data_IF_617579293582
#
_entry.id   IF_617579293582
#
_cell.length_a   1.000
_cell.length_b   1.000
_cell.length_c   1.000
_cell.angle_alpha   90.00
_cell.angle_beta   90.00
_cell.angle_gamma   90.00
#
_symmetry.space_group_name_H-M   'P 1'
#
loop_
_entity.id
_entity.type
_entity.pdbx_description
1 polymer ?
#
# COMPACT_ATOMS: atom_id res chain seq x y z
N UNK A 1 20.41 -27.50 40.36
CA UNK A 1 18.88 -27.87 39.65
C UNK A 1 18.30 -26.44 39.14
N UNK A 2 18.73 -25.58 38.66
CA UNK A 2 18.19 -23.67 38.84
C UNK A 2 18.19 -23.16 37.30
N UNK A 3 18.98 -24.10 35.94
CA UNK A 3 19.30 -23.79 35.18
C UNK A 3 18.18 -23.54 34.15
N UNK A 4 17.20 -24.64 34.08
CA UNK A 4 16.10 -24.80 33.13
C UNK A 4 15.42 -23.76 33.64
N UNK A 5 14.98 -22.94 34.58
CA UNK A 5 13.69 -22.33 34.50
C UNK A 5 14.04 -21.08 34.08
N UNK A 6 15.47 -20.66 34.20
CA UNK A 6 15.97 -19.60 33.84
C UNK A 6 16.00 -18.96 32.15
N UNK A 7 16.23 -20.21 31.42
CA UNK A 7 16.20 -20.28 30.01
C UNK A 7 15.00 -19.87 29.78
N UNK A 8 14.05 -20.72 30.19
CA UNK A 8 12.06 -20.91 29.80
C UNK A 8 11.79 -19.19 30.07
N UNK A 9 12.11 -18.79 31.20
CA UNK A 9 11.25 -17.16 31.41
C UNK A 9 12.55 -15.81 30.18
N UNK A 10 13.50 -16.51 30.10
CA UNK A 10 14.73 -15.40 28.87
C UNK A 10 13.76 -15.70 27.68
N UNK A 11 13.08 -17.00 27.39
CA UNK A 11 12.58 -17.39 26.27
C UNK A 11 11.64 -16.79 26.04
N UNK A 12 10.94 -16.56 27.00
CA UNK A 12 9.09 -15.90 27.40
C UNK A 12 9.71 -14.01 27.17
N UNK A 13 10.30 -13.94 27.50
CA UNK A 13 10.57 -12.65 27.54
C UNK A 13 11.45 -11.54 26.48
N UNK A 14 12.38 -12.73 25.18
CA UNK A 14 12.69 -12.27 23.87
C UNK A 14 11.11 -12.28 22.95
N UNK A 15 10.48 -13.74 23.17
CA UNK A 15 8.95 -13.63 22.39
C UNK A 15 7.86 -12.30 22.60
N UNK A 16 8.08 -11.59 23.79
CA UNK A 16 7.11 -10.89 24.00
C UNK A 16 7.89 -9.37 22.84
N UNK A 17 8.96 -8.92 22.91
CA UNK A 17 9.22 -7.91 21.74
C UNK A 17 8.97 -8.20 20.31
N UNK A 18 8.89 -9.51 19.93
CA UNK A 18 8.34 -10.03 18.10
C UNK A 18 7.28 -9.63 17.90
N UNK A 19 6.54 -9.21 18.87
CA UNK A 19 5.11 -8.43 18.26
C UNK A 19 5.32 -7.29 17.93
N UNK A 20 6.49 -6.34 17.94
CA UNK A 20 6.49 -4.57 17.90
C UNK A 20 7.54 -4.84 16.67
N UNK A 21 7.19 -5.69 15.78
CA UNK A 21 7.65 -5.72 14.01
C UNK A 21 6.96 -6.69 13.58
N UNK A 22 6.09 -6.68 13.01
CA UNK A 22 5.46 -6.66 11.63
C UNK A 22 5.85 -5.78 10.80
N UNK A 23 6.90 -6.04 10.12
CA UNK A 23 7.24 -5.08 8.77
C UNK A 23 6.14 -5.18 8.21
N UNK A 24 5.85 -4.00 7.88
CA UNK A 24 4.85 -3.82 6.17
C UNK A 24 5.56 -4.96 5.55
N UNK A 25 5.20 -5.99 5.57
CA UNK A 25 5.70 -7.16 4.84
C UNK A 25 5.28 -6.79 3.28
N UNK A 26 6.61 -6.55 2.31
CA UNK A 26 7.02 -6.36 1.12
C UNK A 26 5.18 -6.67 0.65
N UNK A 27 4.67 -6.46 0.56
CA UNK A 27 3.14 -6.25 -0.27
C UNK A 27 3.54 -7.51 -1.28
N UNK A 28 3.07 -8.83 -1.57
CA UNK A 28 3.19 -9.79 -2.86
C UNK A 28 2.15 -9.60 -3.64
N UNK A 29 2.67 -9.43 -4.47
CA UNK A 29 1.77 -10.05 -5.98
C UNK A 29 1.26 -11.37 -5.79
N UNK A 30 0.00 -11.70 -6.54
CA UNK A 30 -0.45 -13.30 -6.80
C UNK A 30 0.73 -14.31 -7.06
N UNK A 31 1.84 -13.55 -7.76
CA UNK A 31 2.84 -14.85 -7.92
C UNK A 31 4.00 -14.53 -6.74
N UNK A 32 3.61 -14.27 -6.01
CA UNK A 32 4.63 -14.11 -4.52
C UNK A 32 5.58 -12.73 -5.04
N UNK A 33 5.86 -11.92 -5.61
CA UNK A 33 6.72 -11.07 -6.05
C UNK A 33 6.93 -9.75 -5.38
N UNK A 34 7.80 -9.24 -4.66
CA UNK A 34 7.42 -7.93 -3.88
C UNK A 34 6.45 -6.90 -5.00
N UNK A 35 5.60 -6.31 -4.95
CA UNK A 35 4.78 -5.10 -5.36
C UNK A 35 5.92 -3.83 -5.25
N UNK A 36 6.52 -3.45 -6.57
CA UNK A 36 6.99 -2.22 -6.29
C UNK A 36 5.71 -1.28 -7.07
N UNK A 37 5.09 -0.56 -5.53
CA UNK A 37 4.26 0.93 -6.54
C UNK A 37 4.45 1.70 -7.26
N UNK A 38 6.09 2.16 -6.50
CA UNK A 38 6.37 3.58 -7.44
C UNK A 38 6.48 3.06 -9.04
N UNK A 39 6.22 1.81 -9.33
CA UNK A 39 6.21 1.63 -10.65
C UNK A 39 4.75 1.99 -11.43
N UNK A 40 3.77 2.26 -10.52
CA UNK A 40 2.33 2.41 -11.42
C UNK A 40 2.42 3.67 -11.43
N UNK A 41 1.58 3.90 -12.51
CA UNK A 41 0.46 5.19 -12.61
C UNK A 41 -1.01 4.75 -12.50
N UNK A 42 -1.21 5.62 -11.30
CA UNK A 42 -3.09 5.14 -11.07
C UNK A 42 -4.16 6.49 -11.33
N UNK A 43 -5.12 5.67 -12.04
CA UNK A 43 -6.00 6.97 -12.16
C UNK A 43 -7.30 6.83 -10.71
N UNK A 44 -7.61 8.17 -10.58
CA UNK A 44 -9.06 8.16 -9.65
C UNK A 44 -9.73 9.00 -10.45
N UNK A 45 -11.04 8.40 -10.26
CA UNK A 45 -12.33 9.43 -11.40
C UNK A 45 -13.65 9.07 -10.47
N UNK A 46 -13.53 10.51 -9.89
CA UNK A 46 -15.01 10.46 -9.12
C UNK A 46 -15.30 11.58 -9.12
N UNK A 47 -16.25 11.84 -8.63
CA UNK A 47 -16.97 13.18 -8.69
C UNK A 47 -17.13 14.32 -7.83
N UNK A 48 -16.63 13.78 -6.95
CA UNK A 48 -16.68 14.33 -4.66
C UNK A 48 -15.06 14.46 -4.88
N UNK A 49 -14.47 16.18 -5.45
CA UNK A 49 -13.65 16.50 -4.62
C UNK A 49 -12.56 15.68 -3.27
N UNK A 50 -13.51 15.65 -2.63
CA UNK A 50 -12.86 15.17 -1.06
C UNK A 50 -12.53 13.71 -1.08
N UNK A 51 -13.31 13.53 -1.89
CA UNK A 51 -13.17 11.63 -1.75
C UNK A 51 -12.03 11.34 -2.80
N UNK A 52 -11.60 12.42 -3.56
CA UNK A 52 -10.44 12.41 -4.84
C UNK A 52 -8.63 12.56 -3.88
N UNK A 53 -9.27 13.66 -3.18
CA UNK A 53 -8.19 14.05 -2.61
C UNK A 53 -7.87 13.13 -1.34
N UNK A 54 -8.67 12.07 -0.54
CA UNK A 54 -8.69 11.53 0.02
C UNK A 54 -8.02 9.90 -0.52
N UNK A 55 -8.32 9.39 -1.77
CA UNK A 55 -7.73 8.69 -2.24
C UNK A 55 -6.23 8.92 -2.56
N UNK A 56 -5.94 9.93 -2.99
CA UNK A 56 -4.70 10.36 -3.22
C UNK A 56 -4.09 10.26 -2.20
N UNK A 57 -4.23 11.06 -1.33
CA UNK A 57 -3.38 10.96 -0.01
C UNK A 57 -3.18 9.25 0.23
N UNK A 58 -3.88 8.61 0.03
CA UNK A 58 -3.63 6.94 0.53
C UNK A 58 -2.56 6.34 -0.47
N UNK A 59 -2.79 6.59 -1.75
CA UNK A 59 -1.93 6.21 -2.58
C UNK A 59 -0.30 6.88 -2.38
N UNK A 60 -0.79 7.81 -2.62
CA UNK A 60 0.56 8.41 -1.80
C UNK A 60 1.77 7.91 -0.71
N UNK A 61 0.91 7.50 0.61
CA UNK A 61 1.36 7.05 1.69
C UNK A 61 1.72 6.03 1.08
N UNK A 62 1.28 4.86 -0.12
CA UNK A 62 1.65 3.82 -0.49
C UNK A 62 3.17 3.86 -1.52
N UNK A 63 3.00 5.13 -1.91
CA UNK A 63 4.46 5.24 -2.82
C UNK A 63 4.10 4.98 -3.76
N UNK A 64 2.81 4.94 -4.69
CA UNK A 64 2.52 4.84 -5.74
C UNK A 64 3.44 6.07 -6.74
N UNK A 65 3.59 5.76 -8.02
CA UNK A 65 4.65 6.43 -8.26
C UNK A 65 3.86 7.57 -9.22
N UNK A 66 2.59 7.94 -9.42
CA UNK A 66 1.87 8.37 -10.46
C UNK A 66 0.83 8.47 -9.95
N UNK A 67 -0.41 9.67 -9.64
CA UNK A 67 -1.45 9.76 -9.45
C UNK A 67 -2.18 10.81 -10.50
N UNK A 68 -3.05 10.47 -11.57
CA UNK A 68 -3.64 11.39 -12.23
C UNK A 68 -4.98 11.56 -11.64
N UNK A 69 -6.32 12.50 -11.88
CA UNK A 69 -7.22 12.25 -11.43
C UNK A 69 -8.37 13.04 -12.50
N UNK A 70 -9.29 12.42 -12.34
CA UNK A 70 -10.65 12.38 -13.40
C UNK A 70 -11.90 13.29 -12.51
N UNK A 71 -12.78 14.84 -12.91
CA UNK A 71 -13.96 14.75 -12.03
C UNK A 71 -15.32 14.24 -12.60
N UNK A 72 -15.40 13.39 -13.95
CA UNK A 72 -16.41 12.15 -14.37
C UNK A 72 -15.64 11.32 -15.26
N UNK A 73 -16.79 10.54 -16.05
CA UNK A 73 -16.25 9.52 -16.92
C UNK A 73 -16.02 10.03 -18.33
N UNK A 74 -16.17 11.09 -18.52
CA UNK A 74 -15.83 11.90 -19.68
C UNK A 74 -14.43 12.38 -19.69
N UNK A 75 -14.28 13.03 -18.38
CA UNK A 75 -12.44 13.61 -18.46
C UNK A 75 -11.40 12.40 -18.34
N UNK A 76 -11.89 11.30 -17.18
CA UNK A 76 -11.59 9.71 -17.38
C UNK A 76 -11.24 9.35 -18.62
N UNK A 77 -11.41 8.95 -19.34
CA UNK A 77 -11.68 8.84 -20.79
C UNK A 77 -10.27 9.34 -22.01
N UNK A 78 -10.32 11.05 -21.37
CA UNK A 78 -9.53 11.76 -22.02
C UNK A 78 -8.38 12.00 -21.35
N UNK A 79 -7.87 11.34 -20.13
CA UNK A 79 -7.16 10.91 -19.54
C UNK A 79 -6.37 9.58 -19.85
N UNK A 80 -7.23 8.59 -20.01
CA UNK A 80 -6.90 7.63 -20.56
C UNK A 80 -6.46 7.43 -22.24
N UNK A 81 -6.66 8.33 -22.96
CA UNK A 81 -6.25 8.96 -24.30
C UNK A 81 -4.89 8.85 -24.34
N UNK A 82 -4.36 9.77 -23.38
CA UNK A 82 -2.95 10.83 -23.52
C UNK A 82 -2.31 10.60 -22.64
N UNK A 83 -2.34 9.17 -21.81
CA UNK A 83 -1.75 9.20 -20.58
C UNK A 83 -2.20 7.16 -20.32
N UNK A 84 -1.07 6.50 -20.78
CA UNK A 84 -0.76 5.08 -20.03
C UNK A 84 -1.02 5.45 -18.81
N UNK A 85 -2.36 4.38 -17.90
CA UNK A 85 -2.77 3.94 -16.82
C UNK A 85 -3.02 2.35 -16.85
N UNK A 86 -2.45 2.07 -15.38
CA UNK A 86 -2.32 0.59 -14.98
C UNK A 86 -3.31 0.30 -14.27
N UNK A 87 -3.82 1.24 -13.40
CA UNK A 87 -5.18 0.43 -12.68
C UNK A 87 -6.13 2.06 -12.38
N UNK A 88 -7.07 2.18 -12.59
CA UNK A 88 -8.14 2.67 -12.07
C UNK A 88 -9.37 2.48 -11.36
N UNK A 89 -9.42 3.32 -10.38
CA UNK A 89 -9.88 3.45 -9.43
C UNK A 89 -11.48 4.36 -9.86
N UNK A 90 -12.50 4.18 -9.59
CA UNK A 90 -13.72 4.61 -10.58
C UNK A 90 -14.87 4.62 -9.80
#
# INVERSE_FOLDING_TARGET
MASGVYRLLNDKIHTSSTFRQRSLGTRRDMNGQSINWNSYTMLIADDNSHFRWLMRSFLNKYGVGSVVEAANGADAIQVLHKTPVDVALV
#
